data_IF_069369312834
#
_entry.id   IF_069369312834
#
_cell.length_a   1.000
_cell.length_b   1.000
_cell.length_c   1.000
_cell.angle_alpha   90.00
_cell.angle_beta   90.00
_cell.angle_gamma   90.00
#
_symmetry.space_group_name_H-M   'P 1'
#
loop_
_entity.id
_entity.type
_entity.pdbx_description
1 polymer ?
#
# COMPACT_ATOMS: atom_id res chain seq x y z
N UNK A 1 3.63 -4.56 -31.44
CA UNK A 1 4.54 -4.60 -30.64
C UNK A 1 4.23 -4.76 -29.18
N UNK A 2 4.27 -5.57 -28.70
CA UNK A 2 3.70 -6.26 -27.37
C UNK A 2 4.85 -5.35 -26.01
N UNK A 3 3.77 -4.51 -26.01
CA UNK A 3 3.86 -3.46 -24.15
C UNK A 3 4.02 -3.69 -23.39
N UNK A 4 4.72 -4.45 -22.20
CA UNK A 4 4.90 -5.13 -20.94
C UNK A 4 5.16 -4.07 -20.31
N UNK A 5 4.42 -3.53 -18.83
CA UNK A 5 4.73 -2.73 -17.89
C UNK A 5 4.30 -3.14 -16.45
N UNK A 6 5.57 -3.49 -15.62
CA UNK A 6 5.36 -3.31 -14.12
C UNK A 6 5.33 -2.22 -13.63
N UNK A 7 4.31 -1.71 -12.58
CA UNK A 7 4.52 -0.95 -11.92
C UNK A 7 4.10 -1.45 -10.37
N UNK A 8 5.42 -0.89 -9.49
CA UNK A 8 5.59 -1.17 -8.25
C UNK A 8 5.50 0.23 -7.14
N UNK A 9 4.30 -0.04 -6.65
CA UNK A 9 3.79 0.79 -5.17
C UNK A 9 4.66 0.32 -3.86
N UNK A 10 6.46 1.89 -3.33
CA UNK A 10 6.76 1.21 -2.80
C UNK A 10 5.88 1.06 -1.56
N UNK A 11 6.61 0.03 -0.38
CA UNK A 11 5.88 -0.01 0.93
C UNK A 11 6.85 1.18 2.26
N UNK A 12 6.18 1.15 3.20
CA UNK A 12 7.04 1.97 4.25
C UNK A 12 6.41 2.02 5.68
N UNK A 13 5.04 1.08 5.70
CA UNK A 13 4.30 1.38 7.18
C UNK A 13 3.51 2.31 6.64
N UNK A 14 2.35 2.70 8.24
CA UNK A 14 1.65 3.76 7.97
C UNK A 14 1.95 5.10 8.74
N UNK A 15 1.07 6.45 8.79
CA UNK A 15 1.27 6.72 9.97
C UNK A 15 -0.48 7.21 10.71
N UNK A 16 -0.60 6.99 11.76
CA UNK A 16 -1.82 6.81 12.58
C UNK A 16 -2.31 8.19 13.04
N UNK A 17 -1.11 9.39 13.73
CA UNK A 17 -1.52 10.45 14.18
C UNK A 17 -0.99 11.97 13.60
N UNK A 18 -1.29 12.51 13.64
CA UNK A 18 -0.86 13.91 12.93
C UNK A 18 0.79 14.32 13.47
N UNK A 19 0.72 13.79 14.65
CA UNK A 19 2.19 13.93 15.45
C UNK A 19 2.88 12.71 14.65
N UNK A 20 3.06 11.38 14.44
CA UNK A 20 3.55 10.96 13.91
C UNK A 20 3.71 11.42 12.11
N UNK A 21 2.89 10.83 11.60
CA UNK A 21 2.43 11.83 10.18
C UNK A 21 3.53 12.28 9.98
N UNK A 22 3.17 13.99 10.96
CA UNK A 22 3.96 15.03 10.76
C UNK A 22 5.51 14.56 10.87
N UNK A 23 6.00 13.91 11.91
CA UNK A 23 7.73 13.09 11.94
C UNK A 23 8.23 13.00 11.46
N UNK A 24 7.47 12.39 10.39
CA UNK A 24 7.63 11.44 8.87
C UNK A 24 8.36 12.67 7.69
N UNK A 25 7.84 13.79 7.75
CA UNK A 25 7.49 14.76 6.80
C UNK A 25 9.00 15.10 6.19
N UNK A 26 9.81 14.92 7.39
CA UNK A 26 11.45 15.05 7.26
C UNK A 26 12.55 14.29 6.88
N UNK A 27 11.62 12.71 5.94
CA UNK A 27 12.11 11.50 5.89
C UNK A 27 11.60 11.14 4.11
N UNK A 28 12.43 9.69 3.71
CA UNK A 28 11.84 9.63 2.93
C UNK A 28 10.67 9.02 2.44
N UNK A 29 9.99 8.50 3.42
CA UNK A 29 8.67 8.26 3.63
C UNK A 29 7.24 9.52 4.30
N UNK A 30 7.62 10.28 3.69
CA UNK A 30 7.03 12.13 3.72
C UNK A 30 7.18 12.94 3.26
N UNK A 31 8.32 13.24 1.92
CA UNK A 31 8.88 14.09 1.53
C UNK A 31 9.77 13.50 0.61
N UNK A 32 9.29 13.58 -0.76
CA UNK A 32 10.17 14.10 -2.24
C UNK A 32 11.17 14.69 -2.25
N UNK A 33 11.40 15.37 -1.13
CA UNK A 33 12.76 15.96 -1.14
C UNK A 33 14.61 15.44 -0.20
N UNK A 34 13.71 14.19 0.00
CA UNK A 34 14.74 13.42 0.81
C UNK A 34 14.75 12.17 -0.07
N UNK A 35 14.26 12.15 -1.21
CA UNK A 35 14.43 10.71 -1.90
C UNK A 35 15.15 10.62 -2.76
N UNK A 36 16.55 9.73 -3.14
CA UNK A 36 17.62 9.43 -3.81
C UNK A 36 16.98 8.68 -5.47
N UNK A 37 17.70 9.19 -6.34
CA UNK A 37 17.39 8.37 -7.27
C UNK A 37 17.26 6.96 -6.85
N UNK A 38 16.78 5.77 -7.80
CA UNK A 38 17.06 4.49 -7.28
C UNK A 38 17.74 3.96 -8.69
N UNK A 39 18.06 2.94 -7.96
CA UNK A 39 18.99 2.18 -9.62
C UNK A 39 17.68 0.56 -9.38
N UNK A 40 17.65 0.12 -10.52
CA UNK A 40 17.09 -0.77 -10.78
C UNK A 40 17.67 -2.22 -10.70
N UNK A 41 19.43 -2.31 -11.32
CA UNK A 41 19.90 -3.49 -11.61
C UNK A 41 19.91 -4.04 -10.10
N UNK A 42 19.89 -5.54 -9.85
CA UNK A 42 20.10 -6.10 -8.95
C UNK A 42 18.89 -6.14 -8.16
N UNK A 43 17.70 -5.57 -8.34
CA UNK A 43 16.69 -5.56 -7.87
C UNK A 43 15.37 -6.26 -8.23
N UNK A 44 15.99 -7.57 -8.40
CA UNK A 44 14.47 -8.48 -8.07
C UNK A 44 13.45 -8.09 -9.66
N UNK A 45 12.48 -8.29 -9.34
CA UNK A 45 11.27 -8.05 -10.53
C UNK A 45 11.72 -6.99 -11.40
N UNK A 46 12.80 -5.79 -11.04
CA UNK A 46 13.36 -4.64 -11.44
C UNK A 46 14.35 -4.70 -12.41
N UNK A 47 15.18 -5.82 -12.04
CA UNK A 47 16.28 -6.44 -12.98
C UNK A 47 16.13 -6.46 -14.50
N UNK A 48 17.13 -6.31 -14.98
CA UNK A 48 16.91 -6.20 -16.46
C UNK A 48 17.81 -7.49 -16.91
N UNK A 49 18.44 -8.08 -16.01
CA UNK A 49 19.28 -9.15 -16.14
C UNK A 49 18.17 -10.52 -16.46
N UNK A 50 18.06 -11.31 -17.73
CA UNK A 50 16.97 -12.45 -17.87
C UNK A 50 17.36 -13.15 -17.20
N UNK A 51 18.78 -13.70 -16.16
CA UNK A 51 19.16 -14.28 -15.28
C UNK A 51 18.74 -13.89 -13.82
N UNK A 52 18.32 -12.74 -13.54
CA UNK A 52 18.11 -12.92 -12.20
C UNK A 52 16.35 -12.30 -12.11
N UNK A 53 16.08 -12.06 -13.62
CA UNK A 53 14.53 -11.66 -13.54
C UNK A 53 13.90 -12.14 -14.69
N UNK A 54 14.01 -13.87 -15.40
CA UNK A 54 13.28 -14.53 -16.56
C UNK A 54 11.92 -14.02 -16.86
N UNK A 55 11.05 -13.53 -16.18
CA UNK A 55 9.84 -13.28 -16.67
C UNK A 55 9.70 -11.90 -17.26
N UNK A 56 9.97 -11.21 -16.78
CA UNK A 56 9.88 -9.08 -16.52
C UNK A 56 11.49 -8.29 -17.19
N UNK A 57 12.13 -9.10 -17.44
CA UNK A 57 13.76 -8.37 -17.84
C UNK A 57 13.39 -7.47 -18.43
N UNK A 58 13.01 -7.44 -19.66
CA UNK A 58 12.43 -6.96 -20.94
C UNK A 58 11.14 -5.92 -20.65
N UNK A 59 10.35 -5.49 -19.73
CA UNK A 59 9.40 -4.81 -19.66
C UNK A 59 9.78 -3.77 -19.44
N UNK A 60 8.80 -2.97 -19.33
CA UNK A 60 8.70 -1.17 -19.00
C UNK A 60 8.56 -1.54 -17.21
N UNK A 61 9.56 -0.40 -16.71
CA UNK A 61 9.65 -0.72 -15.09
C UNK A 61 9.81 0.63 -14.50
N UNK A 62 8.53 0.75 -13.89
CA UNK A 62 8.10 1.95 -13.25
C UNK A 62 8.10 1.75 -11.36
N UNK A 63 8.85 2.38 -10.87
CA UNK A 63 8.35 2.97 -9.60
C UNK A 63 7.90 3.68 -8.57
N UNK A 64 6.80 3.74 -8.07
CA UNK A 64 6.41 5.23 -7.34
C UNK A 64 6.25 5.04 -5.91
N UNK A 65 6.99 6.02 -5.37
CA UNK A 65 7.51 6.23 -4.40
C UNK A 65 6.67 6.47 -3.72
N UNK A 66 6.15 6.05 -1.92
CA UNK A 66 5.61 6.04 -0.98
C UNK A 66 5.48 7.32 -0.65
N UNK A 67 5.16 8.61 -0.18
CA UNK A 67 4.98 9.03 0.66
C UNK A 67 3.55 9.97 1.41
N UNK A 68 2.74 9.37 1.34
CA UNK A 68 1.45 9.46 2.07
C UNK A 68 1.18 9.03 3.51
N UNK A 69 1.62 8.01 3.80
CA UNK A 69 1.34 6.90 4.88
C UNK A 69 -0.01 6.32 5.05
N UNK A 70 -0.97 6.02 3.94
CA UNK A 70 -1.95 5.80 3.86
C UNK A 70 -2.01 4.28 2.71
N UNK A 71 -1.18 4.04 2.57
CA UNK A 71 -1.03 3.24 0.77
C UNK A 71 -2.19 3.81 -0.28
N UNK A 72 -1.89 4.57 -0.71
CA UNK A 72 -1.97 5.77 -1.62
C UNK A 72 -3.93 5.70 -1.77
N UNK A 73 -4.29 5.90 0.02
CA UNK A 73 -5.85 5.59 0.01
C UNK A 73 -6.05 7.35 0.43
N UNK A 74 -5.44 7.83 0.91
CA UNK A 74 -6.09 8.86 1.89
C UNK A 74 -5.92 10.39 1.36
N UNK A 75 -6.65 11.47 1.01
CA UNK A 75 -7.17 12.82 0.91
C UNK A 75 -7.67 14.02 1.77
N UNK A 76 -6.53 14.10 2.85
CA UNK A 76 -6.96 15.13 4.21
C UNK A 76 -5.82 16.19 4.45
N UNK A 77 -6.02 17.06 5.41
CA UNK A 77 -4.87 17.97 5.74
C UNK A 77 -4.94 17.74 7.28
N UNK A 78 -3.96 17.75 8.68
CA UNK A 78 -4.15 17.70 9.21
C UNK A 78 -3.22 19.19 9.65
N UNK A 79 -3.07 19.19 11.46
CA UNK A 79 -2.62 20.76 11.59
C UNK A 79 -1.21 19.70 12.76
N UNK A 80 -0.18 20.35 12.50
CA UNK A 80 1.19 19.80 13.46
C UNK A 80 1.09 20.59 14.76
N UNK A 81 1.84 20.16 15.51
CA UNK A 81 1.66 20.84 17.51
C UNK A 81 2.45 22.54 16.83
N UNK A 82 3.32 22.26 15.91
CA UNK A 82 4.03 23.77 15.03
C UNK A 82 3.36 24.58 14.39
N UNK A 83 2.11 24.32 14.13
CA UNK A 83 1.14 24.72 13.59
C UNK A 83 1.39 24.57 11.77
N UNK A 84 1.94 23.68 11.37
CA UNK A 84 2.34 23.12 10.10
C UNK A 84 1.47 22.22 9.47
N UNK A 85 1.04 22.77 8.05
CA UNK A 85 0.11 22.06 7.53
C UNK A 85 0.68 20.27 7.09
N UNK A 86 -0.08 19.48 7.44
CA UNK A 86 0.41 17.94 6.86
C UNK A 86 -0.57 17.41 6.27
N UNK A 87 0.01 17.15 4.80
CA UNK A 87 -1.07 17.19 3.84
C UNK A 87 -1.10 15.25 3.76
N UNK A 88 -2.47 14.62 3.27
CA UNK A 88 -2.43 13.49 2.94
C UNK A 88 -2.70 13.25 1.60
N UNK A 89 -1.79 12.95 0.76
CA UNK A 89 -2.69 13.14 -0.40
C UNK A 89 -2.34 11.94 -1.41
N UNK A 90 -2.61 10.48 -0.59
CA UNK A 90 -2.06 8.87 -1.11
C UNK A 90 -2.97 9.20 -2.46
N UNK A 91 -4.45 8.81 -2.54
CA UNK A 91 -4.98 9.21 -3.58
C UNK A 91 -4.95 9.96 -4.81
N UNK A 92 -4.53 11.00 -4.60
CA UNK A 92 -4.20 12.14 -5.55
C UNK A 92 -2.98 11.79 -6.03
N UNK A 93 -2.07 11.56 -5.21
CA UNK A 93 -0.69 11.16 -5.98
C UNK A 93 -0.48 9.58 -6.91
N UNK A 94 -1.67 8.82 -7.00
CA UNK A 94 -1.85 7.43 -7.29
C UNK A 94 -2.13 8.29 -8.37
N UNK A 95 -3.41 8.71 -8.66
CA UNK A 95 -4.42 9.24 -9.53
C UNK A 95 -3.65 10.17 -11.14
N UNK A 96 -2.82 10.90 -10.03
CA UNK A 96 -1.68 12.11 -10.88
C UNK A 96 -0.86 11.02 -11.67
N UNK A 97 0.29 10.32 -10.70
CA UNK A 97 1.03 9.45 -11.52
C UNK A 97 0.77 8.55 -12.53
N UNK A 98 -0.40 7.54 -12.13
CA UNK A 98 -0.81 7.08 -13.04
C UNK A 98 -1.44 7.20 -14.22
N UNK A 99 -2.22 8.63 -14.27
CA UNK A 99 -2.74 9.25 -15.37
C UNK A 99 -1.47 9.53 -16.31
N UNK A 100 0.05 10.07 -15.94
CA UNK A 100 1.20 10.81 -16.44
C UNK A 100 1.95 9.67 -17.22
N UNK A 101 1.87 8.09 -16.34
CA UNK A 101 2.66 6.81 -17.18
C UNK A 101 1.09 6.40 -18.34
N UNK A 102 -0.14 6.52 -17.85
CA UNK A 102 -1.11 6.44 -19.19
C UNK A 102 -0.59 6.98 -20.28
N UNK A 103 -0.12 8.71 -20.38
CA UNK A 103 0.43 9.44 -21.29
C UNK A 103 1.94 8.75 -21.81
N UNK A 104 2.58 8.46 -21.07
CA UNK A 104 3.85 7.86 -21.04
C UNK A 104 3.96 6.93 -21.99
N UNK A 105 2.98 6.25 -21.97
CA UNK A 105 3.31 4.85 -23.15
C UNK A 105 2.00 3.76 -22.17
N UNK A 106 2.01 3.43 -20.88
CA UNK A 106 1.57 2.35 -20.26
C UNK A 106 -0.12 2.01 -21.11
N UNK A 107 -0.91 3.14 -21.61
CA UNK A 107 -2.12 3.56 -22.34
C UNK A 107 -1.95 2.35 -23.75
N UNK A 108 -0.49 1.90 -24.57
CA UNK A 108 -0.28 1.10 -25.07
C UNK A 108 0.48 -0.09 -24.89
N UNK A 109 0.26 -0.32 -23.38
CA UNK A 109 0.16 -1.63 -22.91
C UNK A 109 -0.56 -2.94 -23.15
N UNK A 110 -0.03 -3.99 -23.59
CA UNK A 110 -0.71 -5.42 -24.03
C UNK A 110 -0.94 -6.25 -22.96
N UNK A 111 0.07 -6.20 -21.80
CA UNK A 111 0.11 -6.82 -20.66
C UNK A 111 0.97 -5.72 -19.30
N UNK A 112 0.35 -5.74 -18.64
CA UNK A 112 0.27 -5.23 -17.43
C UNK A 112 0.88 -5.60 -15.59
N UNK A 113 1.13 -5.55 -15.14
CA UNK A 113 1.45 -5.93 -13.83
C UNK A 113 1.55 -4.60 -12.82
N UNK A 114 0.60 -5.15 -12.01
CA UNK A 114 0.49 -3.70 -10.83
C UNK A 114 0.96 -4.80 -9.34
N UNK A 115 2.21 -4.32 -9.13
CA UNK A 115 2.36 -4.95 -7.86
C UNK A 115 2.94 -3.85 -6.54
N UNK A 116 3.22 -4.15 -5.57
CA UNK A 116 3.62 -3.67 -4.57
C UNK A 116 4.12 -4.16 -3.26
N UNK A 117 4.81 -3.68 -2.33
CA UNK A 117 5.15 -4.76 -1.15
C UNK A 117 5.00 -3.91 -0.22
N UNK A 118 4.42 -4.64 0.98
CA UNK A 118 4.05 -4.15 2.36
C UNK A 118 2.71 -2.58 2.26
N UNK A 119 2.86 -1.47 2.55
CA UNK A 119 2.03 -0.58 2.23
C UNK A 119 2.06 -0.44 1.15
N UNK A 120 2.50 -0.49 0.40
CA UNK A 120 2.55 -0.69 -1.78
C UNK A 120 1.74 -2.06 -2.02
N UNK A 121 1.53 -3.41 -1.38
CA UNK A 121 0.63 -4.32 -1.15
C UNK A 121 -0.37 -3.99 -1.42
N UNK A 122 -0.45 -3.87 0.15
CA UNK A 122 -2.03 -3.24 0.57
C UNK A 122 -2.40 -2.28 -0.57
N UNK A 123 -1.49 -1.53 -0.97
CA UNK A 123 -2.43 -0.39 -2.24
C UNK A 123 -2.60 -0.68 -3.57
N UNK A 124 -1.87 -2.19 -4.06
CA UNK A 124 -1.56 -2.81 -4.97
C UNK A 124 -3.52 -3.31 -4.77
N UNK A 125 -3.69 -4.06 -3.62
CA UNK A 125 -5.54 -4.27 -3.33
C UNK A 125 -6.26 -3.55 -3.56
N UNK A 126 -6.15 -2.44 -2.66
CA UNK A 126 -7.14 -1.81 -2.72
C UNK A 126 -7.13 -0.70 -4.17
N UNK A 127 -6.53 -0.92 -5.31
CA UNK A 127 -6.63 0.05 -6.14
C UNK A 127 -6.72 -1.35 -7.29
N UNK A 128 -6.47 -1.96 -7.30
CA UNK A 128 -6.24 -3.58 -8.45
C UNK A 128 -7.62 -3.13 -9.80
N UNK A 129 -8.70 -3.00 -9.01
CA UNK A 129 -9.75 -2.89 -10.03
C UNK A 129 -10.07 -1.87 -11.21
N UNK A 130 -9.31 -0.53 -10.01
CA UNK A 130 -9.26 0.71 -10.31
C UNK A 130 -8.33 0.74 -11.34
N UNK A 131 -7.41 0.37 -11.10
CA UNK A 131 -5.86 0.19 -12.25
C UNK A 131 -6.54 -0.46 -13.52
N UNK A 132 -7.03 -1.14 -13.41
CA UNK A 132 -7.54 -2.82 -14.01
C UNK A 132 -8.28 -2.22 -15.03
N UNK A 133 -9.37 -0.97 -14.55
CA UNK A 133 -10.29 -0.49 -15.59
C UNK A 133 -10.17 0.68 -16.48
N UNK A 134 -8.88 1.45 -16.17
CA UNK A 134 -7.88 2.22 -16.87
C UNK A 134 -7.74 1.63 -18.30
N UNK A 135 -7.53 0.31 -18.42
CA UNK A 135 -7.33 -0.61 -19.96
C UNK A 135 -8.44 -1.48 -20.81
N UNK A 136 -8.76 -1.07 -22.04
CA UNK A 136 -9.65 -2.36 -22.77
C UNK A 136 -9.09 -3.22 -22.04
N UNK A 137 -10.83 -4.08 -21.96
CA UNK A 137 -10.46 -5.83 -21.66
C UNK A 137 -9.77 -6.63 -22.40
N UNK A 138 -9.22 -6.28 -23.90
CA UNK A 138 -7.90 -7.00 -24.50
C UNK A 138 -6.45 -6.81 -23.59
N UNK A 139 -6.91 -6.27 -22.82
CA UNK A 139 -5.02 -5.80 -21.62
C UNK A 139 -5.20 -6.67 -21.07
N UNK A 140 -4.03 -7.80 -20.71
CA UNK A 140 -4.11 -8.33 -19.49
C UNK A 140 -3.49 -7.79 -18.31
N UNK A 141 -4.18 -6.93 -17.83
CA UNK A 141 -4.11 -6.71 -16.35
C UNK A 141 -3.57 -7.73 -15.29
N UNK A 142 -2.85 -8.03 -14.46
CA UNK A 142 -3.00 -8.49 -13.10
C UNK A 142 -1.97 -7.70 -12.31
N UNK A 143 -2.86 -8.42 -10.81
CA UNK A 143 -2.08 -7.51 -9.98
C UNK A 143 -1.32 -8.85 -8.65
N UNK A 144 0.24 -8.52 -8.45
CA UNK A 144 0.23 -9.05 -7.53
C UNK A 144 1.27 -8.07 -5.91
N UNK A 145 0.34 -8.35 -5.03
CA UNK A 145 0.46 -8.36 -3.83
C UNK A 145 1.68 -8.62 -3.17
N UNK A 146 2.46 -8.24 -2.61
CA UNK A 146 3.93 -8.39 -1.84
C UNK A 146 3.68 -8.19 -0.17
N UNK A 147 3.51 -8.95 0.68
CA UNK A 147 3.40 -8.94 1.85
C UNK A 147 2.65 -7.65 2.53
N UNK A 148 1.38 -7.58 1.53
CA UNK A 148 -0.02 -6.50 1.91
C UNK A 148 -0.69 -7.13 2.58
N UNK A 149 -0.69 -8.50 2.59
CA UNK A 149 -1.88 -9.16 3.71
C UNK A 149 -1.88 -8.93 4.82
N UNK A 150 -2.68 -7.96 5.47
CA UNK A 150 -2.50 -7.84 6.96
C UNK A 150 -3.88 -8.46 7.54
N UNK A 151 -4.41 -9.45 8.69
CA UNK A 151 -5.14 -9.96 9.30
C UNK A 151 -5.43 -9.13 10.61
N UNK A 152 -7.02 -8.91 10.48
CA UNK A 152 -7.65 -8.59 11.78
C UNK A 152 -7.98 -9.41 12.96
N UNK A 153 -7.10 -10.02 13.60
CA UNK A 153 -7.09 -11.04 14.88
C UNK A 153 -6.58 -10.10 16.11
N UNK A 154 -7.05 -10.48 17.17
CA UNK A 154 -6.45 -10.57 18.12
C UNK A 154 -5.35 -10.60 18.96
N UNK A 155 -4.40 -9.90 19.18
CA UNK A 155 -3.12 -9.88 19.84
C UNK A 155 -3.13 -10.64 21.16
N UNK A 156 -1.92 -11.28 21.71
CA UNK A 156 -1.41 -11.70 23.14
C UNK A 156 -2.51 -11.27 24.35
N UNK A 157 -2.60 -10.21 23.84
CA UNK A 157 -3.58 -9.65 25.41
C UNK A 157 -4.99 -9.50 25.10
N UNK A 158 -5.61 -10.32 23.68
CA UNK A 158 -6.69 -10.50 23.15
C UNK A 158 -7.58 -9.29 22.69
N UNK A 159 -6.64 -7.95 22.77
CA UNK A 159 -7.19 -6.66 22.10
C UNK A 159 -6.93 -6.99 20.85
N UNK A 160 -7.84 -5.96 19.55
CA UNK A 160 -7.34 -5.93 18.36
C UNK A 160 -6.37 -5.21 18.32
N UNK A 161 -5.37 -4.78 18.42
CA UNK A 161 -4.31 -3.38 17.87
C UNK A 161 -4.35 -3.01 17.00
N UNK A 162 -4.03 -4.34 15.89
CA UNK A 162 -3.73 -3.86 14.86
C UNK A 162 -5.18 -3.18 14.15
N UNK A 163 -6.62 -3.59 14.34
CA UNK A 163 -7.21 -3.06 13.88
C UNK A 163 -7.45 -1.69 14.65
N UNK A 164 -7.20 -1.00 15.58
CA UNK A 164 -7.00 0.12 16.42
C UNK A 164 -5.94 1.00 15.49
N UNK A 165 -4.84 0.64 15.02
CA UNK A 165 -3.83 1.30 14.32
C UNK A 165 -4.69 1.86 13.09
N UNK A 166 -5.42 0.52 12.06
CA UNK A 166 -5.92 0.84 10.84
C UNK A 166 -7.14 1.79 11.14
N UNK A 167 -7.87 1.78 12.46
CA UNK A 167 -9.07 3.01 12.19
C UNK A 167 -8.50 3.78 12.50
N UNK A 168 -7.42 4.23 13.17
CA UNK A 168 -6.63 5.90 13.39
C UNK A 168 -6.09 6.10 11.93
N UNK A 169 -5.62 5.27 10.96
CA UNK A 169 -4.93 5.64 9.99
C UNK A 169 -6.60 6.31 8.74
N UNK A 170 -7.83 5.57 8.88
CA UNK A 170 -8.67 5.56 8.56
C UNK A 170 -9.39 6.81 8.68
N UNK A 171 -9.56 7.30 9.98
CA UNK A 171 -9.98 8.01 10.65
C UNK A 171 -8.95 9.27 10.15
N UNK A 172 -7.69 9.33 10.14
CA UNK A 172 -6.92 11.04 9.97
C UNK A 172 -7.00 11.11 9.03
N UNK A 173 -6.62 10.18 7.82
CA UNK A 173 -6.18 10.37 6.37
C UNK A 173 -7.48 10.60 5.85
N UNK A 174 -8.78 11.12 6.20
CA UNK A 174 -10.06 10.82 5.43
C UNK A 174 -9.88 10.60 3.93
N UNK A 175 -11.60 10.61 3.33
CA UNK A 175 -11.74 9.94 1.85
C UNK A 175 -10.99 8.74 1.76
N UNK A 176 -10.42 7.80 3.05
CA UNK A 176 -10.12 6.20 2.58
C UNK A 176 -11.74 5.60 1.77
N UNK A 177 -12.18 5.92 2.51
CA UNK A 177 -13.46 5.70 2.09
C UNK A 177 -14.21 5.54 0.56
N UNK A 178 -13.48 6.96 -0.29
CA UNK A 178 -13.56 6.84 -1.80
C UNK A 178 -12.43 5.56 -2.50
N UNK A 179 -11.77 4.80 -1.82
CA UNK A 179 -10.66 3.45 -2.28
C UNK A 179 -11.25 2.35 -2.26
N UNK A 180 -12.28 2.34 -1.11
CA UNK A 180 -12.98 1.18 -0.45
C UNK A 180 -14.56 0.61 -1.19
N UNK A 181 -14.56 -0.47 -1.58
CA UNK A 181 -15.42 -1.07 -2.37
C UNK A 181 -17.08 -0.89 -1.08
N UNK A 182 -18.12 -0.12 -2.44
CA UNK A 182 -19.43 0.08 -1.46
C UNK A 182 -20.13 -0.70 -1.39
N UNK A 183 -20.05 -1.97 -1.44
CA UNK A 183 -20.80 -3.60 -1.08
C UNK A 183 -20.15 -3.38 0.24
N UNK A 184 -18.98 -3.27 0.67
CA UNK A 184 -18.28 -3.70 2.07
C UNK A 184 -18.84 -2.38 3.28
N UNK A 185 -18.81 -0.95 2.74
CA UNK A 185 -19.20 0.06 3.23
C UNK A 185 -20.65 -0.17 3.68
N UNK A 186 -21.48 -0.69 2.57
CA UNK A 186 -22.97 -0.68 2.92
C UNK A 186 -23.25 -1.38 4.32
N UNK A 187 -22.29 -2.32 4.63
CA UNK A 187 -22.93 -3.22 6.13
C UNK A 187 -21.59 -3.38 7.44
N UNK A 188 -20.49 -2.87 6.60
CA UNK A 188 -19.45 -2.67 7.49
C UNK A 188 -18.76 -1.72 8.24
N UNK A 189 -17.64 -0.99 8.88
CA UNK A 189 -16.90 -0.43 9.46
C UNK A 189 -16.04 -0.37 8.34
N UNK A 190 -15.66 1.65 7.76
CA UNK A 190 -14.43 1.48 6.80
C UNK A 190 -13.08 0.82 7.35
N UNK A 191 -12.79 0.61 8.41
CA UNK A 191 -11.64 0.16 9.12
C UNK A 191 -11.69 -1.53 8.48
N UNK A 192 -13.03 -2.01 8.81
CA UNK A 192 -12.74 -3.02 8.72
C UNK A 192 -12.69 -3.59 6.80
N UNK A 193 -13.35 -2.64 6.48
CA UNK A 193 -13.40 -2.64 4.88
C UNK A 193 -11.88 -2.04 4.25
N UNK A 194 -11.12 -1.86 5.13
CA UNK A 194 -9.58 -1.51 5.03
C UNK A 194 -8.68 -2.88 4.85
N UNK A 195 -9.15 -4.02 5.28
CA UNK A 195 -8.31 -4.77 5.65
C UNK A 195 -8.63 -5.90 4.32
N UNK A 196 -7.35 -6.14 3.69
CA UNK A 196 -7.35 -7.21 2.77
C UNK A 196 -8.60 -8.43 3.14
N UNK A 197 -8.70 -9.40 4.09
CA UNK A 197 -9.76 -9.92 4.22
C UNK A 197 -10.99 -9.66 3.73
N UNK A 198 -11.79 -8.38 3.62
CA UNK A 198 -12.72 -7.62 2.78
C UNK A 198 -12.16 -7.48 1.54
N UNK A 199 -11.38 -6.82 1.40
CA UNK A 199 -11.16 -6.31 -0.04
C UNK A 199 -11.12 -6.91 -1.02
N UNK A 200 -10.38 -8.45 -0.71
CA UNK A 200 -10.09 -9.45 -2.03
C UNK A 200 -11.39 -10.06 -2.21
N UNK A 201 -12.90 -9.90 -1.00
CA UNK A 201 -14.03 -10.34 -1.48
C UNK A 201 -14.81 -9.66 -2.67
N UNK A 202 -14.18 -8.69 -2.92
CA UNK A 202 -15.01 -7.48 -4.02
C UNK A 202 -14.01 -7.51 -5.49
N UNK A 203 -12.75 -8.12 -5.32
CA UNK A 203 -11.42 -7.81 -6.40
C UNK A 203 -12.29 -8.94 -7.55
N UNK A 204 -12.04 -8.05 -8.82
CA UNK A 204 -12.58 -9.10 -9.88
C UNK A 204 -11.18 -8.96 -10.92
N UNK A 205 -10.12 -8.55 -10.73
CA UNK A 205 -9.13 -8.97 -11.50
C UNK A 205 -8.18 -9.61 -10.83
N UNK A 206 -7.81 -10.47 -11.51
CA UNK A 206 -6.74 -11.23 -11.37
C UNK A 206 -5.66 -11.10 -10.54
N UNK A 207 -5.23 -11.76 -9.15
CA UNK A 207 -4.50 -11.32 -8.08
C UNK A 207 -3.87 -12.17 -7.84
N UNK A 208 -2.70 -12.18 -7.61
CA UNK A 208 -1.92 -13.03 -6.92
C UNK A 208 -1.26 -12.21 -5.49
N UNK A 209 -1.60 -12.81 -5.18
CA UNK A 209 -1.01 -12.67 -2.94
C UNK A 209 0.45 -13.55 -2.64
N UNK A 210 1.22 -13.31 -2.37
CA UNK A 210 2.50 -13.46 -2.06
C UNK A 210 2.38 -12.91 -0.22
N UNK A 211 2.34 -13.51 0.55
CA UNK A 211 2.31 -13.41 1.89
C UNK A 211 3.64 -14.52 2.78
N UNK A 212 4.20 -13.39 3.72
CA UNK A 212 4.90 -14.76 4.64
C UNK A 212 3.45 -15.22 5.67
N UNK A 213 3.63 -16.38 5.90
CA UNK A 213 2.99 -16.66 7.22
C UNK A 213 3.10 -16.38 8.15
N UNK A 214 4.43 -15.91 9.09
CA UNK A 214 5.03 -15.05 10.17
C UNK A 214 5.38 -13.81 9.38
N UNK A 215 4.84 -13.01 9.05
CA UNK A 215 4.91 -11.62 8.03
C UNK A 215 5.84 -10.50 9.77
N UNK A 216 6.48 -10.38 9.56
CA UNK A 216 7.27 -9.39 10.82
C UNK A 216 6.39 -8.22 11.32
N UNK A 217 5.72 -7.67 10.41
CA UNK A 217 4.74 -6.43 10.80
C UNK A 217 3.60 -6.77 11.53
N UNK A 218 2.62 -8.33 11.00
CA UNK A 218 1.30 -8.91 11.79
C UNK A 218 1.63 -9.30 12.80
N UNK A 219 3.67 -9.92 13.26
CA UNK A 219 3.84 -10.63 14.47
C UNK A 219 3.89 -9.41 15.28
N UNK A 220 4.38 -8.40 15.11
CA UNK A 220 5.12 -7.29 15.61
C UNK A 220 3.47 -6.63 16.53
N UNK A 221 2.12 -6.32 15.75
CA UNK A 221 1.07 -5.98 16.24
C UNK A 221 0.91 -6.89 17.00
N UNK A 222 0.21 -8.29 16.72
CA UNK A 222 -0.10 -9.82 17.80
C UNK A 222 0.95 -9.93 18.88
N UNK A 223 2.14 -9.78 18.51
CA UNK A 223 2.97 -10.40 20.14
C UNK A 223 4.03 -8.89 20.77
N UNK A 224 3.81 -7.93 20.07
CA UNK A 224 4.82 -6.83 20.88
C UNK A 224 4.28 -5.58 21.00
N UNK A 225 3.08 -5.20 20.20
CA UNK A 225 2.67 -4.11 20.54
C UNK A 225 1.89 -3.36 22.06
N UNK A 226 1.51 -5.11 22.84
CA UNK A 226 1.56 -4.48 24.08
C UNK A 226 3.35 -4.28 24.84
N UNK A 227 4.47 -4.30 24.50
CA UNK A 227 5.09 -3.76 24.87
C UNK A 227 5.09 -1.78 25.89
N UNK A 228 4.39 -1.66 24.60
CA UNK A 228 3.80 -0.41 25.49
C UNK A 228 3.44 -0.12 26.51
N UNK A 229 3.16 -1.04 27.16
CA UNK A 229 2.27 -1.07 28.68
C UNK A 229 2.68 -2.23 29.30
N UNK A 230 4.31 -1.65 29.72
CA UNK A 230 4.96 -2.84 30.67
C UNK A 230 4.35 -3.89 31.94
N UNK A 231 3.42 -3.12 32.41
CA UNK A 231 2.56 -3.79 33.35
C UNK A 231 1.88 -5.42 32.91
N UNK A 232 1.37 -5.53 31.77
CA UNK A 232 0.67 -6.64 31.37
C UNK A 232 1.22 -7.68 30.94
N UNK A 233 2.76 -7.80 30.56
CA UNK A 233 3.35 -8.65 29.96
C UNK A 233 4.66 -9.14 30.55
N UNK A 234 4.88 -9.31 32.22
CA UNK A 234 5.82 -9.95 32.52
C UNK A 234 5.98 -11.37 32.84
N UNK A 235 4.97 -12.00 32.29
CA UNK A 235 4.56 -13.53 33.07
C UNK A 235 4.82 -14.65 31.70
N UNK A 236 5.16 -14.19 30.72
CA UNK A 236 5.40 -15.68 29.64
C UNK A 236 7.07 -15.14 28.68
N UNK A 237 7.91 -15.39 29.42
CA UNK A 237 9.11 -16.07 29.32
C UNK A 237 9.55 -17.31 30.28
#
# INVERSE_FOLDING_TARGET
MYISSTENTQGGGWCSTVKDCSGRRMSVLGSSNFMKPLQFTGHGIFDSDEIYNPDFYNWNKVYVRYCDGASFAGDAEGQAQDGTTVYFRGLRIYEAVIGELMEKGLANATQVLFTGCSAGGLATILHCDDFSARFPQQVSVKCFADAGFFLDVKDISGERSFWSFYNRVVQLQQNVRQVLHKDCLANKDPTECFFPTELIKSIRTPMFILNSAYDSWQVFFNIFYCYSNIYLCVLML
#
